data_IF_299044365105
#
_entry.id   IF_299044365105
#
_cell.length_a   1.000
_cell.length_b   1.000
_cell.length_c   1.000
_cell.angle_alpha   90.00
_cell.angle_beta   90.00
_cell.angle_gamma   90.00
#
_symmetry.space_group_name_H-M   'P 1'
#
loop_
_entity.id
_entity.type
_entity.pdbx_description
1 polymer ?
#
# COMPACT_ATOMS: atom_id res chain seq x y z
N UNK A 1 -0.54 2.93 13.53
CA UNK A 1 -1.43 2.61 12.86
C UNK A 1 -2.69 3.15 13.47
N UNK A 2 -3.20 4.05 12.84
CA UNK A 2 -4.29 4.87 13.01
C UNK A 2 -5.64 3.94 12.87
N UNK A 3 -5.82 3.55 14.26
CA UNK A 3 -7.37 2.75 14.29
C UNK A 3 -8.52 3.12 13.32
N UNK A 4 -9.23 2.09 12.85
CA UNK A 4 -10.25 2.39 11.19
C UNK A 4 -11.49 3.43 12.44
N UNK A 5 -12.06 3.04 13.67
CA UNK A 5 -12.36 4.21 14.43
C UNK A 5 -12.09 5.47 14.41
N UNK A 6 -11.00 5.91 13.90
CA UNK A 6 -10.01 7.20 13.84
C UNK A 6 -11.05 7.93 12.60
N UNK A 7 -10.91 7.21 11.54
CA UNK A 7 -11.21 7.84 10.36
C UNK A 7 -12.37 8.46 10.44
N UNK A 8 -11.61 9.90 10.35
CA UNK A 8 -12.81 10.88 10.23
C UNK A 8 -14.05 10.71 9.10
N UNK A 9 -13.34 11.16 7.49
CA UNK A 9 -13.49 10.50 5.98
C UNK A 9 -13.01 9.60 5.35
N UNK A 10 -13.66 9.44 4.62
CA UNK A 10 -13.21 7.81 3.78
C UNK A 10 -13.98 8.23 2.22
N UNK A 11 -12.82 7.67 0.72
CA UNK A 11 -13.42 8.40 -0.22
C UNK A 11 -15.29 7.21 -0.74
N UNK A 12 -15.53 6.36 0.32
CA UNK A 12 -16.99 5.72 -0.04
C UNK A 12 -17.73 7.03 0.90
N UNK A 13 -17.46 7.65 1.51
CA UNK A 13 -18.19 8.42 2.93
C UNK A 13 -18.48 10.07 1.69
N UNK A 14 -17.53 10.38 0.82
CA UNK A 14 -17.86 11.26 0.11
C UNK A 14 -18.41 11.56 -1.60
N UNK A 15 -18.88 9.69 -1.63
CA UNK A 15 -19.68 9.52 -3.20
C UNK A 15 -21.28 9.81 -2.94
N UNK A 16 -21.21 9.66 -1.67
CA UNK A 16 -23.06 10.62 -0.93
C UNK A 16 -22.85 12.27 -1.37
N UNK A 17 -22.05 12.90 -1.22
CA UNK A 17 -22.11 14.20 -1.06
C UNK A 17 -21.99 15.03 -2.44
N UNK A 18 -22.91 15.76 -2.52
CA UNK A 18 -22.76 17.19 -3.55
C UNK A 18 -21.49 17.53 -4.01
N UNK A 19 -21.07 17.25 -5.33
CA UNK A 19 -19.79 17.42 -6.17
C UNK A 19 -19.65 18.95 -5.53
N UNK A 20 -20.13 20.19 -5.24
CA UNK A 20 -19.61 20.94 -4.58
C UNK A 20 -19.35 21.17 -3.41
N UNK A 21 -19.91 20.60 -2.52
CA UNK A 21 -19.32 20.19 -1.01
C UNK A 21 -18.06 18.81 -0.94
N UNK A 22 -17.67 18.38 -2.11
CA UNK A 22 -16.65 17.71 -2.63
C UNK A 22 -15.12 18.70 -2.55
N UNK A 23 -16.15 19.59 -3.45
CA UNK A 23 -14.76 20.68 -4.37
C UNK A 23 -14.20 21.40 -2.96
N UNK A 24 -15.46 21.92 -2.29
CA UNK A 24 -14.96 22.59 -0.96
C UNK A 24 -14.17 22.13 0.11
N UNK A 25 -14.17 20.73 0.20
CA UNK A 25 -13.55 20.04 1.66
C UNK A 25 -11.86 19.76 1.02
N UNK A 26 -11.62 19.95 -0.55
CA UNK A 26 -10.65 20.13 -1.14
C UNK A 26 -9.64 21.12 -1.14
N UNK A 27 -10.53 22.37 -1.53
CA UNK A 27 -9.84 23.44 -1.35
C UNK A 27 -9.21 24.00 -0.10
N UNK A 28 -10.61 23.32 1.11
CA UNK A 28 -9.98 23.67 2.54
C UNK A 28 -8.70 22.81 3.09
N UNK A 29 -8.88 21.96 2.52
CA UNK A 29 -7.44 20.91 2.75
C UNK A 29 -6.04 21.84 2.22
N UNK A 30 -6.48 22.19 1.07
CA UNK A 30 -4.56 22.73 0.16
C UNK A 30 -3.90 21.62 -0.28
N UNK A 31 -3.48 22.46 -0.94
CA UNK A 31 -2.81 21.52 -2.33
C UNK A 31 -1.81 20.24 -1.56
N UNK A 32 -1.14 20.50 -0.60
CA UNK A 32 -0.29 19.71 0.04
C UNK A 32 -0.81 18.16 0.72
N UNK A 33 -1.63 18.69 1.53
CA UNK A 33 -2.91 17.35 2.10
C UNK A 33 -3.42 16.83 1.06
N UNK A 34 -3.82 17.49 -0.29
CA UNK A 34 -5.08 16.64 -1.54
C UNK A 34 -3.52 16.26 -1.80
N UNK A 35 -2.41 16.06 -2.08
CA UNK A 35 -1.18 15.22 -2.54
C UNK A 35 -1.15 14.35 -1.60
N UNK A 36 -0.94 14.25 -0.52
CA UNK A 36 -1.04 13.51 0.47
C UNK A 36 -2.42 12.23 0.40
N UNK A 37 -3.41 12.81 0.53
CA UNK A 37 -4.53 12.05 -0.07
C UNK A 37 -4.66 11.09 -0.64
N UNK A 38 -4.36 11.50 -1.84
CA UNK A 38 -4.55 10.69 -3.02
C UNK A 38 -3.76 8.90 -2.88
N UNK A 39 -2.77 9.42 -1.69
CA UNK A 39 -1.51 8.59 -1.43
C UNK A 39 -1.80 7.58 -0.41
N UNK A 40 -2.94 8.17 0.58
CA UNK A 40 -3.62 7.65 2.05
C UNK A 40 -4.49 6.07 1.30
N UNK A 41 -4.29 5.01 1.67
CA UNK A 41 -4.62 3.89 1.62
C UNK A 41 -6.08 3.91 2.70
N UNK A 42 -5.94 4.32 3.41
CA UNK A 42 -6.53 4.51 4.62
C UNK A 42 -8.13 5.30 3.98
N UNK A 43 -7.86 6.20 3.47
CA UNK A 43 -9.04 6.95 2.56
C UNK A 43 -9.77 6.28 1.38
N UNK A 44 -9.07 5.69 0.79
CA UNK A 44 -9.11 5.01 -0.36
C UNK A 44 -10.01 3.81 -0.30
N UNK A 45 -9.18 2.82 0.41
CA UNK A 45 -9.32 1.26 0.95
C UNK A 45 -11.04 1.30 1.35
N UNK A 46 -11.56 0.00 0.88
CA UNK A 46 -12.76 -0.43 1.37
C UNK A 46 -12.47 -0.95 2.77
N UNK A 47 -13.55 -1.33 3.43
CA UNK A 47 -13.08 -2.14 4.86
C UNK A 47 -12.44 -3.56 4.19
N UNK A 48 -13.38 -4.08 3.88
CA UNK A 48 -12.53 -5.51 3.37
C UNK A 48 -11.00 -6.00 2.82
N UNK A 49 -10.92 -4.49 2.49
CA UNK A 49 -9.59 -4.40 1.69
C UNK A 49 -8.06 -4.34 2.79
N UNK A 50 -8.54 -4.00 4.26
CA UNK A 50 -7.89 -3.69 4.99
C UNK A 50 -7.43 -4.78 5.88
N UNK A 51 -6.16 -5.12 6.51
CA UNK A 51 -6.18 -5.79 7.32
C UNK A 51 -6.64 -5.83 8.89
N UNK A 52 -7.09 -7.22 9.37
CA UNK A 52 -7.74 -6.86 10.29
C UNK A 52 -6.79 -5.94 11.81
N UNK A 53 -7.52 -5.45 12.22
CA UNK A 53 -7.16 -4.46 13.52
C UNK A 53 -6.41 -4.97 14.26
N UNK A 54 -7.47 -6.50 14.90
CA UNK A 54 -6.48 -7.34 15.93
C UNK A 54 -5.59 -7.85 15.99
N UNK A 55 -4.68 -7.80 17.07
CA UNK A 55 -3.25 -8.02 16.52
C UNK A 55 -3.15 -9.50 17.24
N UNK A 56 -4.29 -10.67 17.54
CA UNK A 56 -4.43 -12.19 17.65
C UNK A 56 -4.12 -13.20 16.57
N UNK A 57 -3.59 -12.28 15.52
CA UNK A 57 -3.81 -13.11 14.21
C UNK A 57 -2.66 -13.12 13.41
N UNK A 58 -2.10 -14.66 12.57
CA UNK A 58 -0.71 -14.68 12.03
C UNK A 58 -1.02 -15.17 10.61
N UNK A 59 -2.65 -15.00 10.07
CA UNK A 59 -2.72 -15.11 8.55
C UNK A 59 -3.73 -14.19 8.55
N UNK A 60 -3.64 -13.39 7.46
CA UNK A 60 -4.40 -12.51 6.89
C UNK A 60 -4.94 -13.30 5.36
N UNK A 61 -6.22 -13.77 5.61
CA UNK A 61 -6.35 -14.49 3.65
C UNK A 61 -7.85 -13.47 3.00
N UNK A 62 -7.46 -13.55 2.08
CA UNK A 62 -8.10 -12.20 1.36
C UNK A 62 -8.36 -13.16 0.14
N UNK A 63 -9.80 -13.86 0.39
CA UNK A 63 -10.72 -14.50 -0.73
C UNK A 63 -11.45 -13.56 -1.52
N UNK A 64 -11.28 -13.36 -2.50
CA UNK A 64 -12.18 -12.71 -3.75
C UNK A 64 -12.12 -12.85 -4.63
N UNK A 65 -13.40 -12.30 -5.77
CA UNK A 65 -12.38 -12.48 -7.14
C UNK A 65 -11.95 -11.76 -7.90
N UNK A 66 -12.23 -11.80 -9.23
CA UNK A 66 -11.24 -10.89 -9.97
C UNK A 66 -11.40 -9.61 -10.36
N UNK A 67 -10.37 -8.33 -10.00
CA UNK A 67 -10.95 -7.15 -9.93
C UNK A 67 -11.43 -6.60 -8.37
N UNK A 68 -11.04 -7.41 -7.22
CA UNK A 68 -11.28 -6.77 -5.97
C UNK A 68 -10.34 -5.94 -5.64
N UNK A 69 -9.11 -6.13 -6.38
CA UNK A 69 -7.76 -5.30 -5.78
C UNK A 69 -6.92 -5.80 -4.63
N UNK A 70 -7.13 -7.50 -4.91
CA UNK A 70 -5.54 -8.04 -4.30
C UNK A 70 -4.39 -8.00 -4.18
N UNK A 71 -3.66 -7.94 -5.02
CA UNK A 71 -2.98 -7.23 -5.22
C UNK A 71 -2.24 -5.89 -4.68
N UNK A 72 -3.14 -4.51 -4.60
CA UNK A 72 -3.48 -3.47 -4.14
C UNK A 72 -3.21 -3.82 -2.81
N UNK A 73 -3.88 -4.72 -1.99
CA UNK A 73 -4.50 -4.29 -0.63
C UNK A 73 -3.38 -4.99 0.00
N UNK A 74 -2.44 -6.15 -0.32
CA UNK A 74 -0.98 -6.38 -0.51
C UNK A 74 -0.13 -5.41 -0.58
N UNK A 75 -0.05 -4.97 -1.41
CA UNK A 75 1.33 -3.57 -1.54
C UNK A 75 0.96 -2.72 -0.47
N UNK A 76 0.18 -2.56 -0.63
CA UNK A 76 -0.37 -1.17 0.69
C UNK A 76 -0.54 -1.93 2.33
N UNK A 77 -0.62 -3.18 2.11
CA UNK A 77 0.00 -3.48 3.35
C UNK A 77 1.33 -4.06 4.16
N UNK A 78 2.17 -4.17 2.68
CA UNK A 78 3.33 -4.10 2.84
C UNK A 78 3.83 -2.91 3.24
N UNK A 79 3.49 -1.90 2.38
CA UNK A 79 4.29 -0.68 2.48
C UNK A 79 3.63 0.32 3.51
N UNK A 80 2.65 -0.28 4.15
CA UNK A 80 2.23 0.14 5.85
C UNK A 80 3.17 -0.36 6.96
N UNK A 81 3.60 -1.27 6.70
CA UNK A 81 4.90 -2.40 7.63
C UNK A 81 5.76 -1.54 7.54
N UNK A 82 5.77 -1.06 6.18
CA UNK A 82 7.76 -0.13 5.98
C UNK A 82 7.11 0.92 6.57
N UNK A 83 6.26 1.55 7.15
CA UNK A 83 6.13 2.57 7.59
C UNK A 83 6.11 2.66 8.86
N UNK A 84 5.50 0.86 9.49
CA UNK A 84 5.58 0.99 10.63
C UNK A 84 7.45 0.14 11.41
N UNK A 85 8.21 0.43 10.24
CA UNK A 85 9.36 0.20 10.33
C UNK A 85 10.08 -1.30 10.58
N UNK A 86 9.48 -1.93 9.81
CA UNK A 86 9.44 -3.22 9.23
C UNK A 86 10.70 -3.26 8.54
N UNK A 87 12.08 -3.87 8.37
CA UNK A 87 13.12 -4.07 7.48
C UNK A 87 12.58 -5.01 6.73
N UNK A 88 12.43 -6.02 7.06
CA UNK A 88 12.28 -7.34 6.32
C UNK A 88 11.35 -8.11 5.74
N UNK A 89 10.80 -8.29 4.45
CA UNK A 89 9.58 -8.82 3.82
C UNK A 89 9.37 -9.86 2.73
N UNK A 90 9.41 -11.19 2.73
CA UNK A 90 9.07 -11.68 1.74
C UNK A 90 7.99 -11.85 1.35
N UNK A 91 7.89 -12.02 -0.59
CA UNK A 91 6.76 -11.63 -1.35
C UNK A 91 7.05 -12.92 -1.98
N UNK A 92 5.76 -13.51 -2.19
CA UNK A 92 6.10 -14.76 -3.40
C UNK A 92 4.63 -14.50 -4.48
N UNK A 93 5.21 -14.60 -5.52
CA UNK A 93 4.57 -14.68 -6.63
C UNK A 93 4.72 -16.47 -7.39
N UNK A 94 3.75 -16.45 -8.08
CA UNK A 94 3.48 -18.09 -8.82
C UNK A 94 4.61 -18.31 -10.00
N UNK A 95 4.84 -17.33 -10.49
CA UNK A 95 6.25 -17.16 -11.57
C UNK A 95 6.96 -16.07 -11.52
N UNK A 96 8.34 -15.60 -11.85
CA UNK A 96 9.09 -14.89 -12.06
C UNK A 96 8.36 -14.04 -13.08
N UNK A 97 7.71 -14.40 -13.52
CA UNK A 97 7.28 -13.14 -14.53
C UNK A 97 6.13 -12.09 -14.16
N UNK A 98 4.80 -13.00 -12.83
CA UNK A 98 4.20 -11.95 -12.11
C UNK A 98 5.04 -11.23 -10.91
N UNK A 99 6.14 -11.81 -10.77
CA UNK A 99 6.69 -10.64 -10.21
C UNK A 99 7.37 -9.56 -10.42
N UNK A 100 7.61 -9.29 -11.61
CA UNK A 100 7.90 -8.51 -12.24
C UNK A 100 6.88 -7.65 -12.54
N UNK A 101 5.93 -8.39 -13.56
CA UNK A 101 4.94 -7.24 -14.20
C UNK A 101 3.52 -7.27 -13.44
N UNK A 102 3.61 -8.12 -12.38
CA UNK A 102 2.39 -8.06 -11.80
C UNK A 102 2.81 -6.98 -10.29
N UNK A 103 3.88 -7.96 -9.61
CA UNK A 103 4.08 -7.29 -7.97
C UNK A 103 4.62 -6.29 -8.33
N UNK A 104 5.78 -5.99 -9.18
CA UNK A 104 6.43 -4.36 -8.77
C UNK A 104 5.96 -3.59 -9.69
N UNK A 105 6.32 -3.88 -10.99
CA UNK A 105 5.84 -2.88 -11.84
C UNK A 105 3.99 -2.94 -12.76
N UNK A 106 3.61 -3.59 -12.36
CA UNK A 106 2.13 -3.62 -12.15
C UNK A 106 1.40 -2.29 -12.43
N UNK A 107 -0.13 -2.22 -12.27
CA UNK A 107 -0.99 -0.93 -12.02
C UNK A 107 -1.14 -0.88 -10.31
N UNK A 108 -0.88 -2.38 -9.87
CA UNK A 108 -1.13 -2.21 -8.75
C UNK A 108 0.03 -2.56 -8.02
N UNK A 109 0.98 -2.66 -8.35
CA UNK A 109 2.33 -2.99 -7.66
C UNK A 109 2.77 -1.75 -7.19
N UNK A 110 4.17 -2.49 -6.81
CA UNK A 110 4.61 -1.63 -6.22
C UNK A 110 5.62 -0.04 -6.10
N UNK A 111 5.90 -0.23 -7.91
CA UNK A 111 6.40 0.99 -8.03
C UNK A 111 5.63 1.85 -8.34
N UNK A 112 3.89 1.57 -8.68
CA UNK A 112 2.89 2.30 -9.19
C UNK A 112 2.32 2.86 -7.87
N UNK A 113 2.53 1.86 -6.71
CA UNK A 113 1.87 2.52 -5.41
C UNK A 113 2.57 3.67 -4.20
N UNK A 114 3.37 3.21 -4.68
CA UNK A 114 4.86 3.56 -3.60
C UNK A 114 4.90 5.09 -4.31
N UNK A 115 5.06 6.19 -3.29
CA UNK A 115 4.83 7.50 -3.40
C UNK A 115 6.39 8.04 -2.65
N UNK A 116 7.30 8.98 -3.31
CA UNK A 116 8.21 9.71 -3.19
C UNK A 116 8.58 10.33 -1.35
N UNK A 117 6.99 11.01 -1.47
CA UNK A 117 6.60 11.99 -0.18
C UNK A 117 6.66 10.68 0.99
N UNK A 118 6.69 9.87 1.03
CA UNK A 118 6.39 8.87 2.01
C UNK A 118 6.86 8.88 3.38
N UNK A 119 7.07 8.84 4.57
CA UNK A 119 7.39 8.99 5.26
C UNK A 119 6.86 7.64 6.46
N UNK A 120 7.92 7.48 7.63
CA UNK A 120 7.77 6.58 8.91
C UNK A 120 6.93 6.77 9.49
N UNK A 121 5.97 6.52 10.61
CA UNK A 121 5.68 6.64 11.43
C UNK A 121 6.05 7.60 12.69
N UNK A 122 7.85 7.04 13.01
CA UNK A 122 8.24 8.52 13.20
C UNK A 122 9.10 8.95 12.55
N UNK A 123 8.50 9.96 11.38
CA UNK A 123 8.18 10.94 10.82
C UNK A 123 9.58 11.20 9.83
N UNK A 124 10.82 9.90 9.98
CA UNK A 124 11.87 9.80 9.24
C UNK A 124 11.27 9.60 7.68
N UNK A 125 11.55 9.93 6.58
CA UNK A 125 11.63 9.64 5.04
C UNK A 125 12.26 8.40 4.90
N UNK A 126 10.90 7.53 3.93
CA UNK A 126 11.11 6.78 3.47
C UNK A 126 11.22 6.17 2.41
N UNK A 127 11.33 7.39 1.03
CA UNK A 127 11.37 7.64 -0.23
C UNK A 127 10.93 6.57 -1.04
N UNK A 128 11.28 6.46 -2.27
CA UNK A 128 10.73 6.11 -3.41
C UNK A 128 12.04 4.87 -3.48
N UNK A 129 10.78 3.50 -3.77
CA UNK A 129 11.78 1.78 -3.44
C UNK A 129 12.65 1.63 -4.78
N UNK A 130 13.87 1.16 -5.13
CA UNK A 130 14.42 1.06 -5.87
C UNK A 130 14.50 -0.61 -6.39
N UNK A 131 14.01 -0.74 -7.46
CA UNK A 131 14.13 -2.36 -7.95
C UNK A 131 15.34 -2.66 -8.76
N UNK A 132 15.59 -3.97 -8.24
CA UNK A 132 16.95 -4.67 -8.55
C UNK A 132 16.20 -6.15 -8.95
N UNK A 133 16.68 -6.11 -10.22
CA UNK A 133 15.88 -7.35 -11.04
C UNK A 133 16.81 -8.51 -10.86
N UNK A 134 18.36 -8.26 -10.90
CA UNK A 134 19.27 -9.66 -10.62
C UNK A 134 18.92 -10.23 -8.98
N UNK A 135 18.90 -8.97 -8.20
CA UNK A 135 18.76 -9.68 -6.58
C UNK A 135 17.28 -9.95 -6.59
N UNK A 136 16.51 -9.76 -7.48
CA UNK A 136 14.97 -9.68 -6.77
C UNK A 136 14.22 -8.85 -5.63
N UNK A 137 14.75 -7.90 -5.56
CA UNK A 137 14.20 -7.22 -4.06
C UNK A 137 14.10 -5.75 -4.78
N UNK A 138 13.34 -5.41 -3.98
CA UNK A 138 12.95 -3.99 -3.68
C UNK A 138 13.15 -3.17 -2.27
N UNK A 139 14.45 -2.22 -2.45
CA UNK A 139 14.82 -1.07 -1.52
C UNK A 139 14.40 -0.07 -0.96
N UNK A 140 14.09 0.47 0.04
CA UNK A 140 13.57 1.32 0.63
C UNK A 140 15.33 2.62 1.07
N UNK A 141 15.16 3.60 0.68
CA UNK A 141 15.78 4.83 1.31
C UNK A 141 16.11 4.60 2.99
N UNK A 142 15.37 4.25 3.58
CA UNK A 142 15.31 4.02 4.95
C UNK A 142 16.13 2.52 5.70
N UNK A 143 16.12 1.56 4.32
CA UNK A 143 16.89 0.35 4.63
C UNK A 143 16.06 -0.72 4.62
N UNK A 144 14.62 -0.30 4.75
CA UNK A 144 13.95 -1.62 4.28
C UNK A 144 13.62 -2.58 3.05
N UNK A 145 13.45 -4.03 2.92
CA UNK A 145 13.83 -4.22 1.65
C UNK A 145 12.31 -5.42 1.60
N UNK A 146 11.98 -5.58 0.73
CA UNK A 146 11.45 -6.46 -0.21
C UNK A 146 12.18 -7.60 -0.38
N UNK A 147 12.13 -8.82 -0.41
CA UNK A 147 12.64 -9.99 -1.24
C UNK A 147 11.81 -10.51 -1.68
N UNK A 148 12.02 -11.06 -3.33
CA UNK A 148 10.84 -11.99 -4.04
C UNK A 148 11.60 -12.64 -4.33
N UNK A 149 10.36 -14.16 -4.27
CA UNK A 149 10.21 -15.37 -4.47
C UNK A 149 9.26 -15.84 -6.04
N UNK A 150 9.72 -16.53 -5.89
CA UNK A 150 8.80 -17.50 -7.42
C UNK A 150 8.70 -19.19 -6.93
N UNK A 151 7.10 -19.59 -6.53
CA UNK A 151 6.84 -20.62 -6.39
C UNK A 151 6.86 -21.41 -7.25
N UNK A 152 7.58 -21.15 -8.08
CA UNK A 152 8.06 -22.62 -9.88
C UNK A 152 9.18 -22.63 -9.40
N UNK A 153 10.14 -21.87 -8.70
CA UNK A 153 11.66 -22.34 -8.68
C UNK A 153 11.98 -22.32 -7.07
N UNK A 154 11.41 -23.07 -6.16
CA UNK A 154 11.85 -22.94 -5.30
C UNK A 154 13.25 -22.91 -4.97
N UNK A 155 13.98 -21.97 -4.27
CA UNK A 155 15.69 -22.31 -4.04
C UNK A 155 15.54 -23.29 -2.34
#
# INVERSE_FOLDING_TARGET
MIPRRQRKITADALRGLEPAKVKKLFDELGPIKTEELKHDWNFWARDNQLAPEDKDWNTWFINAGRGFGKTRSGVEWVRENVKNGVKRIAAVASTNSDIERVMVKGESGFLSVCWKGDKTYAGKKMGFPEWSPTKRTLTWENGAQVQFFSAEEPE
#
